data_IF_025434820243
#
_entry.id   IF_025434820243
#
_cell.length_a   1.000
_cell.length_b   1.000
_cell.length_c   1.000
_cell.angle_alpha   90.00
_cell.angle_beta   90.00
_cell.angle_gamma   90.00
#
_symmetry.space_group_name_H-M   'P 1'
#
loop_
_entity.id
_entity.type
_entity.pdbx_description
1 polymer ?
#
# COMPACT_ATOMS: atom_id res chain seq x y z
N UNK A 1 9.04 6.92 -14.95
CA UNK A 1 8.52 6.24 -14.13
C UNK A 1 8.97 4.97 -13.72
N UNK A 2 9.85 4.10 -14.80
CA UNK A 2 10.25 3.04 -14.70
C UNK A 2 11.80 3.25 -13.50
N UNK A 3 12.29 4.20 -13.33
CA UNK A 3 13.84 4.34 -12.50
C UNK A 3 13.17 5.22 -10.92
N UNK A 4 12.02 5.60 -10.92
CA UNK A 4 11.43 5.56 -10.06
C UNK A 4 10.80 4.11 -8.80
N UNK A 5 10.56 3.75 -9.55
CA UNK A 5 9.94 2.00 -9.28
C UNK A 5 11.13 0.98 -8.86
N UNK A 6 12.41 1.01 -9.44
CA UNK A 6 13.29 0.32 -9.60
C UNK A 6 14.22 0.71 -8.15
N UNK A 7 14.35 2.01 -8.14
CA UNK A 7 14.46 2.75 -6.59
C UNK A 7 13.79 2.39 -5.42
N UNK A 8 12.50 2.08 -5.52
CA UNK A 8 11.37 1.99 -4.43
C UNK A 8 11.48 0.72 -3.95
N UNK A 9 12.20 -0.39 -4.90
CA UNK A 9 12.29 -1.38 -5.23
C UNK A 9 13.30 -1.65 -4.51
N UNK A 10 14.79 -0.92 -4.90
CA UNK A 10 15.90 -1.39 -4.17
C UNK A 10 15.95 -1.31 -2.92
N UNK A 11 15.53 0.03 -2.73
CA UNK A 11 14.79 0.26 -1.20
C UNK A 11 14.54 -0.50 -0.23
N UNK A 12 13.47 -1.02 -0.74
CA UNK A 12 13.05 -2.34 0.05
C UNK A 12 13.77 -3.32 0.57
N UNK A 13 14.34 -3.75 -0.38
CA UNK A 13 15.23 -4.79 -0.71
C UNK A 13 16.31 -4.53 0.39
N UNK A 14 17.07 -3.26 0.37
CA UNK A 14 18.10 -2.58 1.94
C UNK A 14 17.86 -2.87 2.54
N UNK A 15 16.40 -2.10 2.97
CA UNK A 15 15.99 -2.82 4.74
C UNK A 15 15.49 -3.48 4.94
N UNK A 16 14.89 -4.77 3.96
CA UNK A 16 14.69 -6.08 4.41
C UNK A 16 15.72 -6.96 4.71
N UNK A 17 17.24 -6.82 3.89
CA UNK A 17 18.51 -7.09 4.37
C UNK A 17 19.06 -6.83 6.12
N UNK A 18 18.78 -5.57 5.73
CA UNK A 18 18.83 -4.55 7.38
C UNK A 18 18.43 -5.31 8.06
N UNK A 19 16.85 -5.10 8.18
CA UNK A 19 16.58 -6.32 9.21
C UNK A 19 16.08 -7.75 9.82
N UNK A 20 16.78 -8.23 8.51
CA UNK A 20 17.44 -9.93 9.08
C UNK A 20 18.78 -9.45 9.80
N UNK A 21 19.35 -8.80 9.44
CA UNK A 21 21.07 -8.91 9.78
C UNK A 21 20.57 -8.47 11.62
N UNK A 22 19.90 -7.22 11.62
CA UNK A 22 19.75 -6.88 13.27
C UNK A 22 18.66 -8.53 13.89
N UNK A 23 18.56 -9.29 13.25
CA UNK A 23 17.66 -9.92 13.89
C UNK A 23 18.48 -11.26 14.10
N UNK A 24 19.78 -11.44 13.10
CA UNK A 24 20.66 -12.36 13.36
C UNK A 24 21.61 -11.75 14.47
N UNK A 25 21.72 -10.72 14.82
CA UNK A 25 22.60 -10.18 15.76
C UNK A 25 22.60 -10.07 16.84
N UNK A 26 20.89 -9.70 16.70
CA UNK A 26 20.16 -10.01 18.33
C UNK A 26 20.38 -11.38 18.87
N UNK A 27 20.17 -12.54 18.04
CA UNK A 27 19.99 -14.05 18.19
C UNK A 27 21.36 -14.21 18.68
N UNK A 28 22.67 -13.52 18.21
CA UNK A 28 23.80 -14.29 17.86
C UNK A 28 24.48 -13.64 19.93
N UNK A 29 23.79 -12.42 20.17
CA UNK A 29 24.40 -11.80 21.28
C UNK A 29 23.31 -12.36 21.94
N UNK A 30 22.27 -12.53 22.56
CA UNK A 30 21.53 -13.58 23.19
C UNK A 30 22.70 -15.04 23.33
N UNK A 31 22.79 -15.55 22.55
CA UNK A 31 23.44 -16.96 22.80
C UNK A 31 24.67 -16.40 23.47
N UNK A 32 25.60 -15.37 23.21
CA UNK A 32 27.15 -15.08 23.59
C UNK A 32 26.84 -15.17 25.28
N UNK A 33 25.68 -14.03 25.96
CA UNK A 33 25.37 -13.77 26.65
C UNK A 33 25.04 -15.15 27.46
N UNK A 34 23.98 -16.19 27.39
CA UNK A 34 23.85 -17.25 27.69
C UNK A 34 25.47 -17.98 27.73
N UNK A 35 26.19 -18.35 27.18
CA UNK A 35 27.33 -19.27 26.77
C UNK A 35 28.36 -18.86 27.92
N UNK A 36 28.54 -17.07 28.12
CA UNK A 36 29.22 -16.24 29.32
C UNK A 36 28.43 -16.55 30.55
N UNK A 37 27.22 -16.85 31.04
CA UNK A 37 26.54 -17.29 32.05
C UNK A 37 26.95 -18.44 32.39
N UNK A 38 26.68 -19.33 31.34
CA UNK A 38 27.26 -20.99 32.15
C UNK A 38 28.46 -21.09 31.83
N UNK A 39 29.53 -20.66 31.25
CA UNK A 39 31.32 -20.81 31.41
C UNK A 39 31.34 -19.98 32.50
N UNK A 40 30.69 -18.68 32.85
CA UNK A 40 31.50 -17.99 34.71
C UNK A 40 31.15 -18.52 35.86
N UNK A 41 30.39 -19.93 35.67
CA UNK A 41 30.08 -20.60 37.13
C UNK A 41 30.10 -20.02 38.64
N UNK A 42 29.52 -18.44 37.72
CA UNK A 42 28.72 -17.92 39.32
C UNK A 42 27.44 -18.70 39.63
N UNK A 43 27.18 -19.71 40.35
CA UNK A 43 26.34 -20.16 41.23
C UNK A 43 25.51 -19.06 41.96
N UNK A 44 24.57 -18.35 41.98
CA UNK A 44 23.72 -18.01 42.72
C UNK A 44 22.69 -17.51 41.76
N UNK A 45 21.64 -18.43 41.87
CA UNK A 45 20.03 -17.86 41.58
C UNK A 45 19.37 -17.10 40.94
N UNK A 46 20.46 -16.27 39.48
CA UNK A 46 19.62 -15.40 38.90
C UNK A 46 18.57 -16.19 38.75
N UNK A 47 17.64 -16.02 39.31
CA UNK A 47 15.62 -16.22 39.32
C UNK A 47 15.63 -14.52 38.33
N UNK A 48 16.17 -15.08 36.83
CA UNK A 48 15.68 -14.08 35.71
C UNK A 48 14.02 -13.78 35.89
N UNK A 49 13.93 -13.31 36.77
CA UNK A 49 11.64 -11.78 36.81
C UNK A 49 12.25 -11.77 36.09
N UNK A 50 11.86 -12.80 34.70
CA UNK A 50 11.19 -11.71 33.05
C UNK A 50 10.57 -10.85 33.67
N UNK A 51 10.97 -9.78 33.96
CA UNK A 51 10.00 -8.51 33.71
C UNK A 51 9.24 -8.46 32.83
N UNK A 52 7.83 -8.62 33.22
CA UNK A 52 6.67 -9.00 32.33
C UNK A 52 6.94 -7.68 30.80
N UNK A 53 7.48 -9.09 29.64
CA UNK A 53 7.72 -7.93 28.70
C UNK A 53 6.37 -7.27 28.25
N UNK A 54 6.22 -6.35 28.39
CA UNK A 54 4.80 -5.47 28.16
C UNK A 54 5.47 -5.05 26.63
N UNK A 55 4.44 -6.15 25.65
CA UNK A 55 5.19 -5.38 24.16
C UNK A 55 4.98 -4.30 23.82
N UNK A 56 6.04 -3.35 23.74
CA UNK A 56 6.01 -2.21 23.50
C UNK A 56 5.70 -1.49 21.97
N UNK A 57 5.27 -2.79 21.08
CA UNK A 57 4.71 -2.67 19.69
C UNK A 57 3.64 -3.37 19.52
N UNK A 58 2.70 -3.27 19.07
CA UNK A 58 1.32 -4.11 19.07
C UNK A 58 2.30 -5.08 17.37
N UNK A 59 2.61 -6.14 17.88
CA UNK A 59 2.52 -7.04 16.76
C UNK A 59 1.59 -7.21 15.62
N UNK A 60 1.90 -6.19 15.19
CA UNK A 60 0.75 -5.61 13.32
C UNK A 60 1.80 -6.56 12.30
N UNK A 61 1.68 -7.92 12.43
CA UNK A 61 1.60 -8.95 11.86
C UNK A 61 0.42 -9.30 11.07
N UNK A 62 0.12 -8.29 10.10
CA UNK A 62 -1.09 -7.78 9.21
C UNK A 62 -1.91 -6.79 9.01
N UNK A 63 -1.17 -5.64 9.27
CA UNK A 63 -2.15 -4.67 9.18
C UNK A 63 -1.54 -4.38 8.02
N UNK A 64 -0.51 -4.27 7.22
CA UNK A 64 -0.12 -4.13 6.16
C UNK A 64 -0.64 -4.90 4.92
N UNK A 65 -1.21 -6.12 5.42
CA UNK A 65 -2.01 -7.50 4.17
C UNK A 65 -3.54 -6.76 4.39
N UNK A 66 -4.20 -6.17 5.24
CA UNK A 66 -5.67 -6.01 5.48
C UNK A 66 -5.42 -4.37 4.68
N UNK A 67 -4.57 -3.67 4.82
CA UNK A 67 -4.69 -2.69 4.34
C UNK A 67 -4.55 -2.36 2.89
N UNK A 68 -3.68 -3.21 2.35
CA UNK A 68 -3.77 -3.30 1.05
C UNK A 68 -4.99 -4.19 0.46
N UNK A 69 -5.39 -5.29 1.01
CA UNK A 69 -6.86 -5.36 0.92
C UNK A 69 -8.08 -4.40 0.61
N UNK A 70 -8.34 -3.62 1.66
CA UNK A 70 -8.69 -2.90 1.45
C UNK A 70 -9.05 -1.87 0.28
N UNK A 71 -7.78 -1.54 0.26
CA UNK A 71 -7.35 -0.68 -0.83
C UNK A 71 -7.67 -1.25 -2.20
N UNK A 72 -7.25 -2.36 -2.49
CA UNK A 72 -7.80 -3.06 -3.69
C UNK A 72 -9.41 -2.96 -3.98
N UNK A 73 -9.95 -3.24 -3.09
CA UNK A 73 -11.44 -3.45 -2.78
C UNK A 73 -12.06 -1.86 -3.41
N UNK A 74 -11.89 -1.09 -2.90
CA UNK A 74 -12.04 0.33 -2.95
C UNK A 74 -11.82 0.78 -4.80
N UNK A 75 -10.67 0.51 -4.85
CA UNK A 75 -10.39 0.21 -6.73
C UNK A 75 -11.46 -0.19 -7.36
N UNK A 76 -11.12 -1.36 -7.12
CA UNK A 76 -12.40 -2.16 -7.96
C UNK A 76 -13.89 -1.73 -8.22
N UNK A 77 -14.61 -0.91 -6.85
CA UNK A 77 -15.56 -0.53 -6.58
C UNK A 77 -15.40 0.98 -7.70
N UNK A 78 -15.09 1.34 -7.23
CA UNK A 78 -14.50 2.63 -8.24
C UNK A 78 -14.74 2.53 -9.60
N UNK A 79 -13.79 1.85 -10.18
CA UNK A 79 -13.93 1.40 -11.46
C UNK A 79 -15.45 1.15 -12.38
N UNK A 80 -15.97 0.09 -11.20
CA UNK A 80 -17.38 -0.47 -11.70
C UNK A 80 -18.18 0.93 -11.48
N UNK A 81 -18.42 1.60 -9.88
CA UNK A 81 -19.10 2.56 -10.21
C UNK A 81 -18.52 3.55 -11.87
N UNK A 82 -17.41 4.04 -11.73
CA UNK A 82 -17.24 4.94 -12.78
C UNK A 82 -17.68 4.06 -14.68
N UNK A 83 -17.70 2.60 -14.45
CA UNK A 83 -18.23 2.05 -15.83
C UNK A 83 -19.98 1.84 -15.89
N UNK A 84 -20.71 2.12 -14.65
CA UNK A 84 -21.86 2.36 -14.57
C UNK A 84 -22.58 3.60 -14.76
N UNK A 85 -21.66 4.51 -14.46
CA UNK A 85 -22.11 6.01 -14.33
C UNK A 85 -21.47 6.01 -16.32
N UNK A 86 -20.78 5.75 -16.88
CA UNK A 86 -20.00 5.90 -18.30
C UNK A 86 -21.51 5.74 -18.90
N UNK A 87 -21.81 4.04 -19.06
CA UNK A 87 -23.17 3.53 -19.78
C UNK A 87 -24.15 4.46 -18.60
N UNK A 88 -24.82 4.94 -18.14
CA UNK A 88 -25.62 5.64 -18.22
C UNK A 88 -25.37 6.62 -18.50
N UNK A 89 -24.02 7.61 -18.36
CA UNK A 89 -24.20 9.01 -19.40
C UNK A 89 -24.57 8.92 -20.84
N UNK A 90 -23.97 8.01 -21.40
CA UNK A 90 -24.16 7.69 -22.85
C UNK A 90 -25.48 6.92 -23.36
N UNK A 91 -26.14 6.13 -22.08
CA UNK A 91 -27.48 5.90 -22.14
C UNK A 91 -28.65 6.89 -22.28
N UNK A 92 -28.34 7.98 -21.29
CA UNK A 92 -29.07 9.20 -21.04
C UNK A 92 -29.45 9.99 -22.32
N UNK A 93 -28.32 10.27 -22.85
CA UNK A 93 -27.89 10.91 -24.18
C UNK A 93 -28.72 10.01 -25.37
N UNK A 94 -28.77 9.05 -25.63
CA UNK A 94 -28.60 8.32 -26.77
C UNK A 94 -29.92 7.38 -27.32
N UNK A 95 -31.45 8.16 -26.75
CA UNK A 95 -32.51 7.64 -27.48
C UNK A 95 -33.71 8.32 -27.52
N UNK A 96 -34.15 8.91 -26.75
CA UNK A 96 -35.52 9.71 -26.18
C UNK A 96 -35.25 11.33 -26.00
N UNK A 97 -33.88 11.56 -25.94
CA UNK A 97 -33.91 13.12 -25.73
C UNK A 97 -33.63 13.45 -26.69
N UNK A 98 -32.54 13.14 -28.14
CA UNK A 98 -32.46 13.70 -29.20
C UNK A 98 -33.94 13.83 -29.88
N UNK A 99 -34.96 13.26 -29.86
CA UNK A 99 -35.72 12.66 -30.53
C UNK A 99 -36.85 13.91 -29.42
N UNK A 100 -37.39 14.25 -28.06
CA UNK A 100 -38.02 14.91 -27.69
C UNK A 100 -37.73 16.51 -27.28
N UNK A 101 -36.36 16.62 -27.64
CA UNK A 101 -35.82 18.06 -27.86
C UNK A 101 -35.96 18.78 -29.05
N UNK A 102 -37.83 18.67 -29.07
CA UNK A 102 -37.83 20.13 -29.80
C UNK A 102 -36.79 21.55 -29.57
N UNK A 103 -36.06 21.69 -29.19
CA UNK A 103 -34.77 22.66 -29.00
C UNK A 103 -34.63 22.93 -30.04
N UNK A 104 -35.40 24.71 -30.47
CA UNK A 104 -34.97 25.49 -31.42
C UNK A 104 -33.55 25.76 -31.82
N UNK A 105 -33.54 26.53 -32.77
CA UNK A 105 -31.80 26.49 -33.61
C UNK A 105 -30.94 26.48 -32.58
N UNK A 106 -29.94 26.20 -32.40
CA UNK A 106 -28.65 25.51 -32.13
C UNK A 106 -27.92 26.42 -31.30
N UNK A 107 -28.03 27.39 -30.39
CA UNK A 107 -27.21 28.29 -29.71
C UNK A 107 -25.65 27.68 -29.22
N UNK A 108 -24.84 27.64 -30.18
CA UNK A 108 -23.27 27.38 -30.06
C UNK A 108 -22.61 26.45 -30.04
N UNK A 109 -21.71 25.68 -30.59
CA UNK A 109 -20.62 25.15 -30.45
C UNK A 109 -19.13 25.43 -29.71
N UNK A 110 -19.20 25.07 -28.76
CA UNK A 110 -17.59 25.06 -28.32
C UNK A 110 -16.34 24.63 -28.78
N UNK A 111 -15.62 25.67 -29.82
CA UNK A 111 -14.56 24.15 -30.11
C UNK A 111 -13.64 23.76 -28.91
N UNK A 112 -13.36 22.45 -28.86
CA UNK A 112 -12.20 21.67 -28.34
C UNK A 112 -11.03 22.46 -28.97
N UNK A 113 -10.14 23.22 -28.32
CA UNK A 113 -8.78 23.95 -29.11
C UNK A 113 -8.01 22.48 -29.08
N UNK A 114 -7.63 22.39 -30.16
CA UNK A 114 -6.55 21.31 -30.87
C UNK A 114 -4.92 22.03 -30.50
N UNK A 115 -4.51 21.61 -29.33
CA UNK A 115 -3.27 22.05 -28.82
C UNK A 115 -2.35 20.97 -28.88
N UNK A 116 -1.34 20.82 -30.01
CA UNK A 116 -0.26 20.27 -30.60
C UNK A 116 -0.37 19.27 -31.70
N UNK A 117 -0.13 19.01 -32.61
CA UNK A 117 1.29 19.23 -33.45
C UNK A 117 1.43 18.99 -34.83
N UNK A 118 1.59 19.70 -35.26
CA UNK A 118 2.02 19.38 -36.88
C UNK A 118 3.93 19.33 -37.30
N UNK A 119 4.21 18.45 -37.75
CA UNK A 119 5.52 18.87 -38.79
C UNK A 119 6.75 19.16 -37.64
#
# INVERSE_FOLDING_TARGET
MALETEWTALNRDVNAARDRNEAIERQLFRASIVAKVETSGGGSQVVVIDEAYEPKRPTRRGAKRTGAAGFAALMVLGALAAVALAFLDDRVYDELDIRNLDLGPIAHVIPADNSKANS
#
